data_IF_880842709834
#
_entry.id   IF_880842709834
#
_cell.length_a   1.000
_cell.length_b   1.000
_cell.length_c   1.000
_cell.angle_alpha   90.00
_cell.angle_beta   90.00
_cell.angle_gamma   90.00
#
_symmetry.space_group_name_H-M   'P 1'
#
loop_
_entity.id
_entity.type
_entity.pdbx_description
1 polymer ?
#
# COMPACT_ATOMS: atom_id res chain seq x y z
N UNK A 1 -13.96 7.00 9.75
CA UNK A 1 -13.54 5.34 9.61
C UNK A 1 -14.48 4.99 9.27
N UNK A 2 -15.30 3.83 8.23
CA UNK A 2 -16.11 3.38 8.04
C UNK A 2 -16.06 1.60 8.49
N UNK A 3 -17.20 1.16 9.32
CA UNK A 3 -17.17 0.06 10.16
C UNK A 3 -17.12 -1.23 8.49
N UNK A 4 -17.89 -0.53 7.47
CA UNK A 4 -17.87 -1.98 6.65
C UNK A 4 -16.25 -2.35 6.19
N UNK A 5 -15.45 -1.61 6.40
CA UNK A 5 -14.09 -2.36 6.36
C UNK A 5 -13.96 -3.31 7.34
N UNK A 6 -13.71 -3.06 8.53
CA UNK A 6 -13.50 -4.27 9.36
C UNK A 6 -14.35 -5.42 9.43
N UNK A 7 -15.87 -4.90 8.82
CA UNK A 7 -16.45 -6.20 8.33
C UNK A 7 -16.58 -7.36 7.60
N UNK A 8 -15.65 -6.36 6.59
CA UNK A 8 -15.04 -7.33 5.01
C UNK A 8 -13.58 -8.06 5.40
N UNK A 9 -13.12 -7.39 6.47
CA UNK A 9 -11.89 -8.09 7.35
C UNK A 9 -12.08 -9.34 7.83
N UNK A 10 -13.18 -9.17 8.69
CA UNK A 10 -13.89 -10.45 9.24
C UNK A 10 -14.36 -11.84 8.89
N UNK A 11 -14.79 -11.36 6.69
CA UNK A 11 -15.14 -11.84 6.23
C UNK A 11 -14.17 -12.90 5.70
N UNK A 12 -13.24 -12.26 5.23
CA UNK A 12 -11.98 -12.66 4.49
C UNK A 12 -10.95 -13.81 5.54
N UNK A 13 -11.62 -13.73 6.73
CA UNK A 13 -10.59 -14.14 7.95
C UNK A 13 -11.41 -15.56 8.09
N UNK A 14 -12.42 -15.58 8.00
CA UNK A 14 -14.09 -17.00 8.59
C UNK A 14 -13.85 -17.26 6.95
N UNK A 15 -13.73 -17.21 5.41
CA UNK A 15 -14.01 -17.22 4.21
C UNK A 15 -12.69 -16.66 3.30
N UNK A 16 -11.15 -17.15 2.94
CA UNK A 16 -10.41 -16.45 2.66
C UNK A 16 -10.89 -16.22 1.09
N UNK A 17 -10.36 -15.27 0.23
CA UNK A 17 -11.14 -14.98 -1.26
C UNK A 17 -10.29 -15.31 -2.40
N UNK A 18 -10.37 -15.58 -3.23
CA UNK A 18 -10.46 -16.61 -4.36
C UNK A 18 -8.80 -16.66 -4.60
N UNK A 19 -8.45 -17.38 -5.34
CA UNK A 19 -6.90 -17.60 -5.42
C UNK A 19 -6.48 -16.48 -6.12
N UNK A 20 -7.09 -15.70 -7.36
CA UNK A 20 -6.42 -14.86 -7.77
C UNK A 20 -6.15 -13.39 -6.89
N UNK A 21 -6.92 -13.09 -6.06
CA UNK A 21 -7.18 -11.99 -4.87
C UNK A 21 -5.97 -12.87 -4.24
N UNK A 22 -5.54 -13.58 -3.68
CA UNK A 22 -4.37 -13.62 -2.63
C UNK A 22 -3.21 -13.97 -3.28
N UNK A 23 -3.41 -13.96 -4.83
CA UNK A 23 -1.99 -13.60 -4.88
C UNK A 23 -1.42 -12.53 -5.27
N UNK A 24 -2.56 -11.71 -5.91
CA UNK A 24 -2.27 -10.02 -5.66
C UNK A 24 -2.09 -9.68 -4.23
N UNK A 25 -2.39 -9.78 -3.43
CA UNK A 25 -2.36 -9.10 -2.59
C UNK A 25 -0.73 -9.85 -1.82
N UNK A 26 -0.73 -10.94 -1.82
CA UNK A 26 0.69 -11.77 -1.48
C UNK A 26 1.62 -10.74 -2.70
N UNK A 27 1.60 -10.38 -3.67
CA UNK A 27 2.64 -9.72 -4.50
C UNK A 27 2.61 -8.37 -4.48
N UNK A 28 1.66 -7.71 -3.81
CA UNK A 28 1.54 -5.89 -3.53
C UNK A 28 2.28 -6.20 -2.18
N UNK A 29 2.16 -7.46 -1.23
CA UNK A 29 2.77 -7.26 0.40
C UNK A 29 4.30 -7.51 0.03
N UNK A 30 4.51 -8.18 -0.93
CA UNK A 30 5.99 -8.55 -1.22
C UNK A 30 6.69 -7.57 -1.69
N UNK A 31 6.09 -7.36 -2.87
CA UNK A 31 6.84 -5.81 -3.74
C UNK A 31 6.43 -4.23 -2.44
N UNK A 32 5.52 -4.12 -1.25
CA UNK A 32 6.26 -3.37 -0.97
C UNK A 32 7.27 -3.28 0.49
N UNK A 33 7.18 -4.77 1.31
CA UNK A 33 8.50 -5.05 2.17
C UNK A 33 9.79 -4.74 0.96
N UNK A 34 9.77 -4.94 -0.19
CA UNK A 34 11.02 -5.23 -1.09
C UNK A 34 11.02 -3.42 -0.97
N UNK A 35 10.25 -2.64 -0.97
CA UNK A 35 10.45 -1.43 -1.24
C UNK A 35 11.34 -0.89 -0.60
N UNK A 36 10.70 -1.02 0.54
CA UNK A 36 11.05 -0.72 2.06
C UNK A 36 12.37 -1.21 2.50
N UNK A 37 12.73 -2.42 2.63
CA UNK A 37 14.13 -2.66 2.54
C UNK A 37 14.93 -1.96 1.81
N UNK A 38 14.73 -2.11 0.57
CA UNK A 38 15.48 -1.28 -0.14
C UNK A 38 15.88 0.47 0.18
N UNK A 39 14.88 0.80 0.67
CA UNK A 39 14.93 2.12 1.04
C UNK A 39 15.65 2.49 2.46
N UNK A 40 15.85 1.41 3.52
CA UNK A 40 15.98 1.51 4.81
C UNK A 40 18.10 0.88 4.36
N UNK A 41 18.60 0.01 3.80
CA UNK A 41 19.60 -0.33 3.40
C UNK A 41 19.95 0.76 2.37
N UNK A 42 19.86 1.16 1.13
CA UNK A 42 20.44 2.05 0.32
C UNK A 42 19.88 3.27 0.34
N UNK A 43 18.90 3.63 1.08
CA UNK A 43 18.62 5.40 1.38
C UNK A 43 17.65 5.55 0.29
N UNK A 44 17.00 6.81 -0.01
CA UNK A 44 16.13 7.34 -1.15
C UNK A 44 16.93 8.30 -1.53
N UNK A 45 16.80 8.29 -2.72
CA UNK A 45 17.97 9.08 -3.62
C UNK A 45 17.08 10.57 -4.06
N UNK A 46 17.57 11.37 -3.97
CA UNK A 46 16.93 12.51 -4.47
C UNK A 46 16.24 12.94 -5.43
N UNK A 47 16.92 11.97 -6.68
CA UNK A 47 15.85 11.91 -7.65
C UNK A 47 14.22 11.54 -7.53
N UNK A 48 14.39 10.77 -6.74
CA UNK A 48 12.97 10.19 -6.24
C UNK A 48 12.02 10.77 -5.37
N UNK A 49 12.51 11.98 -4.74
CA UNK A 49 11.80 12.89 -3.80
C UNK A 49 10.96 13.24 -4.41
N UNK A 50 9.55 13.42 -4.41
CA UNK A 50 8.64 13.77 -4.67
C UNK A 50 8.94 15.60 -4.23
N UNK A 51 8.49 16.19 -5.22
CA UNK A 51 8.59 18.02 -5.39
C UNK A 51 6.89 17.87 -4.58
N UNK A 52 7.06 19.01 -3.52
CA UNK A 52 5.94 19.14 -2.96
C UNK A 52 5.29 20.46 -3.95
N UNK A 53 4.51 20.15 -4.93
CA UNK A 53 4.04 20.95 -5.63
C UNK A 53 2.73 21.83 -4.62
N UNK A 54 2.85 23.43 -4.75
CA UNK A 54 2.24 24.29 -3.77
C UNK A 54 0.40 24.15 -4.44
N UNK A 55 -0.36 24.24 -3.45
CA UNK A 55 -1.63 24.20 -3.71
C UNK A 55 -2.08 25.57 -4.04
N UNK A 56 -2.12 25.46 -5.24
CA UNK A 56 -2.68 26.99 -5.81
C UNK A 56 -3.90 26.92 -5.16
N UNK A 57 -4.50 28.13 -4.18
CA UNK A 57 -5.63 28.13 -3.88
C UNK A 57 -6.12 29.19 -4.45
N UNK A 58 -6.96 29.01 -6.01
CA UNK A 58 -7.53 29.78 -6.66
C UNK A 58 -8.79 30.28 -5.58
N UNK A 59 -8.97 31.74 -4.99
CA UNK A 59 -9.76 32.23 -5.09
C UNK A 59 -10.60 32.35 -6.12
#
# INVERSE_FOLDING_TARGET
MNPIWLLRLTRWARRPPGRRLRIIVGTVLVAAILLWGIEHFFGWPEALTPERIPRRIMR
#
